data_IF_800162314295
#
_entry.id   IF_800162314295
#
_cell.length_a   1.000
_cell.length_b   1.000
_cell.length_c   1.000
_cell.angle_alpha   90.00
_cell.angle_beta   90.00
_cell.angle_gamma   90.00
#
_symmetry.space_group_name_H-M   'P 1'
#
loop_
_entity.id
_entity.type
_entity.pdbx_description
1 polymer ?
#
# COMPACT_ATOMS: atom_id res chain seq x y z
N UNK A 1 6.79 -16.74 18.14
CA UNK A 1 6.52 -15.78 16.60
C UNK A 1 7.12 -14.72 16.72
N UNK A 2 8.53 -13.99 16.29
CA UNK A 2 8.65 -12.50 16.37
C UNK A 2 8.14 -11.78 15.54
N UNK A 3 6.52 -10.82 15.84
CA UNK A 3 5.81 -10.11 15.21
C UNK A 3 7.03 -8.77 15.18
N UNK A 4 7.67 -8.20 14.38
CA UNK A 4 8.36 -7.14 14.30
C UNK A 4 7.38 -5.70 14.33
N UNK A 5 7.19 -5.14 15.44
CA UNK A 5 6.43 -3.73 15.46
C UNK A 5 6.71 -2.80 13.97
N UNK A 6 5.66 -2.43 13.27
CA UNK A 6 5.79 -1.35 12.09
C UNK A 6 6.52 -0.33 12.74
N UNK A 7 7.19 0.57 11.49
CA UNK A 7 7.62 2.19 12.42
C UNK A 7 6.42 3.02 12.59
N UNK A 8 4.94 2.99 12.46
CA UNK A 8 4.23 3.72 13.00
C UNK A 8 3.49 3.34 14.26
N UNK A 9 3.68 1.73 14.55
CA UNK A 9 3.49 1.29 16.00
C UNK A 9 5.04 1.91 16.68
N UNK A 10 5.89 1.78 16.21
CA UNK A 10 7.16 2.57 17.17
C UNK A 10 7.12 3.71 17.74
N UNK A 11 6.77 4.48 16.59
CA UNK A 11 6.51 6.11 16.61
C UNK A 11 5.44 6.48 17.63
N UNK A 12 4.22 5.44 17.45
CA UNK A 12 3.58 5.89 18.50
C UNK A 12 3.86 5.17 19.95
N UNK A 13 4.47 4.44 20.29
CA UNK A 13 4.64 3.73 21.36
C UNK A 13 5.91 4.50 22.01
N UNK A 14 6.66 4.87 21.36
CA UNK A 14 7.57 6.00 21.81
C UNK A 14 6.90 7.50 22.43
N UNK A 15 5.65 7.47 21.98
CA UNK A 15 5.20 9.05 22.03
C UNK A 15 4.81 9.13 24.03
N UNK A 16 4.53 10.09 24.38
CA UNK A 16 3.60 10.00 25.43
C UNK A 16 2.38 8.92 26.03
N UNK A 17 2.78 8.26 26.41
CA UNK A 17 1.93 7.15 26.73
C UNK A 17 2.17 6.55 28.22
N UNK A 18 0.98 6.15 29.02
CA UNK A 18 1.48 4.91 30.32
C UNK A 18 1.75 3.82 29.76
N UNK A 19 2.18 3.29 30.67
CA UNK A 19 3.58 2.06 30.57
C UNK A 19 2.24 0.79 30.61
N UNK A 20 1.08 1.12 31.20
CA UNK A 20 -0.09 0.12 31.22
C UNK A 20 -0.68 -0.14 30.10
N UNK A 21 -0.44 1.22 29.11
CA UNK A 21 -1.16 0.97 27.62
C UNK A 21 0.17 0.44 26.78
N UNK A 22 1.11 0.62 27.23
CA UNK A 22 2.20 0.13 26.23
C UNK A 22 2.08 -1.64 26.71
N UNK A 23 2.61 -2.01 27.88
CA UNK A 23 2.11 -3.51 28.35
C UNK A 23 0.70 -4.12 27.69
N UNK A 24 -0.69 -3.28 27.87
CA UNK A 24 -1.54 -3.58 27.03
C UNK A 24 -1.65 -4.18 26.06
N UNK A 25 -1.00 -3.39 25.41
CA UNK A 25 -0.88 -3.20 23.65
C UNK A 25 0.19 -4.19 23.10
N UNK A 26 1.44 -4.06 23.56
CA UNK A 26 2.09 -4.85 23.38
C UNK A 26 2.19 -6.32 23.49
N UNK A 27 1.75 -6.92 24.43
CA UNK A 27 1.71 -8.09 25.70
C UNK A 27 0.15 -8.45 25.36
N UNK A 28 -0.96 -7.71 25.69
CA UNK A 28 -2.14 -8.50 25.90
C UNK A 28 -3.08 -8.57 24.41
N UNK A 29 -2.40 -7.37 23.28
CA UNK A 29 -3.87 -7.26 22.18
C UNK A 29 -3.23 -7.88 20.97
N UNK A 30 -1.70 -7.41 20.89
CA UNK A 30 -0.56 -7.11 19.50
C UNK A 30 -0.50 -8.62 19.21
N UNK A 31 0.06 -9.69 20.48
CA UNK A 31 -0.05 -10.92 19.99
C UNK A 31 -0.90 -11.93 19.44
N UNK A 32 -2.53 -11.37 19.41
CA UNK A 32 -3.15 -11.96 19.33
C UNK A 32 -3.90 -11.91 18.05
N UNK A 33 -3.47 -10.55 17.31
CA UNK A 33 -4.05 -9.81 16.28
C UNK A 33 -3.08 -10.75 14.89
N UNK A 34 -4.10 -10.53 13.75
CA UNK A 34 -4.02 -11.34 12.60
C UNK A 34 -3.72 -9.89 11.89
N UNK A 35 -2.06 -10.11 11.06
CA UNK A 35 -2.30 -8.72 11.01
C UNK A 35 -2.53 -8.62 9.42
N UNK A 36 -3.51 -9.58 8.80
CA UNK A 36 -4.14 -8.89 7.58
C UNK A 36 -5.73 -8.32 7.38
N UNK A 37 -6.04 -8.90 8.70
CA UNK A 37 -7.32 -8.42 8.95
C UNK A 37 -7.34 -7.37 9.97
N UNK A 38 -6.03 -6.92 10.43
CA UNK A 38 -5.77 -6.17 11.95
C UNK A 38 -6.87 -6.71 13.09
N UNK A 39 -7.85 -7.55 13.13
CA UNK A 39 -8.50 -7.73 14.31
C UNK A 39 -7.57 -8.59 15.08
N UNK A 40 -7.86 -8.33 16.32
CA UNK A 40 -7.38 -8.79 17.81
C UNK A 40 -8.42 -10.36 17.77
N UNK A 41 -7.74 -10.89 18.74
CA UNK A 41 -8.65 -12.01 19.18
C UNK A 41 -9.50 -11.68 20.17
N UNK A 42 -10.78 -12.12 21.19
CA UNK A 42 -11.72 -11.79 21.39
C UNK A 42 -11.13 -11.37 23.00
N UNK A 43 -11.51 -10.10 23.38
CA UNK A 43 -10.70 -9.72 24.93
C UNK A 43 -11.17 -10.55 26.02
N UNK A 44 -10.27 -10.65 26.41
CA UNK A 44 -10.43 -11.72 27.41
C UNK A 44 -10.12 -10.83 29.05
N UNK A 45 -11.01 -10.41 29.93
CA UNK A 45 -10.35 -9.22 31.09
C UNK A 45 -9.66 -10.11 31.91
N UNK A 46 -9.88 -11.76 32.32
CA UNK A 46 -9.08 -12.16 33.33
C UNK A 46 -7.78 -11.89 32.88
N UNK A 47 -7.49 -12.58 31.31
CA UNK A 47 -5.95 -12.51 31.27
C UNK A 47 -5.24 -10.80 31.75
N UNK A 48 -6.23 -10.50 30.74
CA UNK A 48 -5.65 -8.72 30.77
C UNK A 48 -5.61 -8.01 32.11
N UNK A 49 -5.88 -8.63 33.01
CA UNK A 49 -5.97 -8.04 34.62
C UNK A 49 -5.05 -8.77 35.42
N UNK A 50 -4.53 -9.97 34.94
CA UNK A 50 -3.80 -10.35 35.38
C UNK A 50 -2.34 -10.39 34.56
N UNK A 51 -1.81 -9.62 33.56
CA UNK A 51 -1.17 -9.26 32.96
C UNK A 51 -0.79 -8.18 33.40
N UNK A 52 -1.47 -7.34 33.42
CA UNK A 52 -1.38 -5.87 33.88
C UNK A 52 -0.78 -5.42 35.55
N UNK A 53 -1.64 -6.29 36.19
CA UNK A 53 -1.03 -6.21 37.89
C UNK A 53 0.02 -7.13 37.96
N UNK A 54 0.52 -8.40 37.35
CA UNK A 54 1.82 -9.01 37.42
C UNK A 54 1.44 -9.82 38.77
N UNK A 55 2.98 -8.90 39.70
CA UNK A 55 2.73 -9.10 40.73
C UNK A 55 2.37 -7.85 42.05
N UNK A 56 1.90 -6.58 41.38
CA UNK A 56 2.07 -5.46 42.21
C UNK A 56 1.19 -5.72 43.16
N UNK A 57 1.13 -5.53 44.63
CA UNK A 57 -0.54 -5.54 45.13
C UNK A 57 -1.09 -4.22 45.63
N UNK A 58 -0.24 -3.02 45.57
CA UNK A 58 -0.89 -1.84 46.18
C UNK A 58 -2.09 -1.09 45.40
N UNK A 59 -1.78 -1.17 44.24
CA UNK A 59 -3.02 -0.57 43.49
C UNK A 59 -3.58 -1.21 42.21
N UNK A 60 -3.87 -2.66 42.31
CA UNK A 60 -4.21 -3.46 41.59
C UNK A 60 -5.75 -2.78 40.60
N UNK A 61 -5.98 -3.25 39.11
CA UNK A 61 -6.66 -3.37 37.89
C UNK A 61 -7.76 -4.29 39.21
N UNK A 62 -8.48 -4.04 39.27
CA UNK A 62 -10.05 -5.27 40.02
C UNK A 62 -11.80 -5.40 38.99
N UNK A 63 -11.54 -4.32 37.74
CA UNK A 63 -12.60 -4.47 36.91
C UNK A 63 -12.04 -3.90 35.65
N UNK A 64 -12.82 -4.57 34.50
CA UNK A 64 -13.03 -4.61 33.15
C UNK A 64 -12.72 -3.31 33.03
N UNK A 65 -13.92 -2.97 33.76
CA UNK A 65 -14.22 -1.05 33.22
C UNK A 65 -12.58 -0.33 33.47
N UNK A 66 -11.91 -0.65 34.03
CA UNK A 66 -10.35 0.22 34.18
C UNK A 66 -9.77 -0.68 33.09
N UNK A 67 -10.05 -1.60 32.36
CA UNK A 67 -9.41 -1.96 31.05
C UNK A 67 -9.83 -1.03 29.93
N UNK A 68 -11.12 -0.58 29.93
CA UNK A 68 -12.04 0.11 29.19
C UNK A 68 -10.87 1.40 28.97
N UNK A 69 -10.32 2.11 29.96
CA UNK A 69 -9.96 3.41 30.35
C UNK A 69 -8.70 3.29 29.49
N UNK A 70 -8.03 2.62 29.85
CA UNK A 70 -6.88 2.07 29.09
C UNK A 70 -7.10 1.75 27.28
N UNK A 71 -8.02 1.00 27.14
CA UNK A 71 -8.05 1.00 25.87
C UNK A 71 -8.51 1.92 25.24
N UNK A 72 -9.59 3.25 25.78
CA UNK A 72 -9.66 4.67 25.51
C UNK A 72 -8.23 5.24 24.77
N UNK A 73 -7.49 5.28 26.27
CA UNK A 73 -5.95 6.18 25.51
C UNK A 73 -5.69 5.71 24.53
N UNK A 74 -5.87 4.30 24.24
CA UNK A 74 -5.27 3.73 23.13
C UNK A 74 -5.66 4.21 21.71
N UNK A 75 -7.21 4.27 21.92
CA UNK A 75 -7.69 4.78 20.87
C UNK A 75 -7.36 6.04 20.68
N UNK A 76 -7.78 6.82 20.96
CA UNK A 76 -6.68 8.86 21.27
C UNK A 76 -5.21 8.50 20.31
N UNK A 77 -4.83 7.60 20.49
CA UNK A 77 -3.33 7.71 19.93
C UNK A 77 -3.18 6.87 18.62
N UNK A 78 -4.15 6.51 18.06
CA UNK A 78 -4.54 5.29 16.89
C UNK A 78 -3.57 4.16 16.81
N UNK A 79 -3.82 3.46 18.50
CA UNK A 79 -3.35 2.19 18.53
C UNK A 79 -4.30 1.07 18.26
N UNK A 80 -5.17 1.46 18.97
CA UNK A 80 -6.54 0.86 19.10
C UNK A 80 -8.09 1.37 18.08
N UNK A 81 -8.87 0.51 17.55
CA UNK A 81 -9.92 1.12 16.78
C UNK A 81 -11.01 0.00 17.60
N UNK A 82 -12.43 0.96 17.97
CA UNK A 82 -13.47 -0.02 18.25
C UNK A 82 -14.31 0.25 16.71
N UNK A 83 -14.60 -1.17 16.59
CA UNK A 83 -15.87 -1.30 15.30
C UNK A 83 -16.96 -0.35 15.92
N UNK A 84 -17.57 0.37 15.10
CA UNK A 84 -18.77 1.68 15.48
C UNK A 84 -19.65 0.56 16.46
N UNK A 85 -20.21 -0.57 16.85
CA UNK A 85 -21.14 -1.05 17.50
C UNK A 85 -20.83 -1.53 18.52
N UNK A 86 -19.54 -1.31 19.51
CA UNK A 86 -19.41 -1.43 20.41
C UNK A 86 -19.42 -0.11 21.64
N UNK A 87 -20.11 -0.18 22.77
CA UNK A 87 -20.52 0.95 23.92
C UNK A 87 -19.55 0.51 25.06
N UNK A 88 -18.70 1.36 25.18
CA UNK A 88 -17.18 1.11 26.16
C UNK A 88 -18.25 1.37 27.29
N UNK A 89 -19.16 1.67 27.57
CA UNK A 89 -19.88 1.80 28.98
C UNK A 89 -19.93 0.87 29.50
N UNK A 90 -20.62 -0.40 28.64
CA UNK A 90 -20.82 -1.66 28.97
C UNK A 90 -19.30 -2.29 28.90
N UNK A 91 -19.31 -4.04 29.53
CA UNK A 91 -18.42 -4.78 29.79
C UNK A 91 -18.31 -5.11 27.65
N UNK A 92 -16.84 -5.09 27.27
CA UNK A 92 -16.76 -5.41 25.98
C UNK A 92 -16.04 -6.55 26.14
N UNK A 93 -15.70 -7.29 26.82
CA UNK A 93 -15.51 -8.32 26.77
C UNK A 93 -15.78 -9.80 26.27
N UNK A 94 -15.13 -10.60 25.48
CA UNK A 94 -15.02 -11.54 24.77
C UNK A 94 -15.35 -10.37 23.41
N UNK A 95 -14.98 -9.51 22.65
CA UNK A 95 -15.00 -8.48 21.66
C UNK A 95 -14.27 -8.57 21.43
N UNK A 96 -13.75 -8.32 19.52
CA UNK A 96 -12.34 -8.26 18.79
C UNK A 96 -12.50 -6.33 18.94
N UNK A 97 -11.27 -6.01 18.70
CA UNK A 97 -10.77 -4.86 18.32
C UNK A 97 -10.18 -4.61 17.05
N UNK A 98 -9.84 -3.07 16.51
CA UNK A 98 -9.03 -3.19 15.29
C UNK A 98 -7.46 -2.58 15.78
N UNK A 99 -6.56 -3.38 15.30
CA UNK A 99 -4.77 -2.48 15.55
C UNK A 99 -4.54 -2.30 14.16
N UNK A 100 -5.11 -0.59 13.93
CA UNK A 100 -4.84 -0.22 12.28
C UNK A 100 -3.31 -0.39 11.99
N UNK A 101 -2.37 -0.35 12.79
CA UNK A 101 -0.65 -0.36 12.60
C UNK A 101 -0.26 -1.00 12.21
N UNK A 102 -0.44 -1.99 13.07
CA UNK A 102 -0.23 -3.62 13.23
C UNK A 102 0.32 -4.15 11.18
N UNK A 103 -0.42 -3.34 10.44
CA UNK A 103 -0.03 -3.83 9.14
C UNK A 103 0.71 -2.77 8.75
N UNK A 104 1.68 -2.79 8.11
CA UNK A 104 2.61 -2.21 7.42
C UNK A 104 2.27 -2.60 6.37
N UNK A 105 1.47 -1.76 5.52
CA UNK A 105 1.47 -1.75 3.62
C UNK A 105 2.83 -1.66 3.43
N UNK A 106 3.66 -2.44 3.84
CA UNK A 106 4.89 -2.64 3.37
C UNK A 106 4.86 -3.61 2.05
N UNK A 107 5.44 -2.14 0.94
CA UNK A 107 5.42 -2.49 -0.72
C UNK A 107 6.24 -4.08 -0.66
N UNK A 108 4.82 -4.99 -1.51
CA UNK A 108 5.28 -5.87 -2.07
C UNK A 108 6.72 -6.09 -2.75
N UNK A 109 8.14 -5.13 -2.45
CA UNK A 109 8.98 -5.02 -3.23
C UNK A 109 9.70 -4.57 -2.13
N UNK A 110 9.66 -4.29 -1.18
CA UNK A 110 10.42 -3.50 0.04
C UNK A 110 11.63 -5.25 0.10
N UNK A 111 11.07 -6.12 -0.57
CA UNK A 111 12.59 -7.16 -0.50
C UNK A 111 13.29 -7.23 -1.47
N UNK A 112 12.80 -6.69 -2.56
CA UNK A 112 14.01 -5.83 -3.86
C UNK A 112 14.27 -5.05 -3.20
N UNK A 113 14.97 -4.23 -2.54
CA UNK A 113 15.73 -3.08 -1.91
C UNK A 113 16.35 -3.93 -1.28
N UNK A 114 17.06 -5.20 -1.09
CA UNK A 114 17.47 -6.06 -0.17
C UNK A 114 19.27 -6.49 -0.74
N UNK A 115 18.99 -7.03 -1.96
CA UNK A 115 19.99 -7.45 -2.64
C UNK A 115 20.28 -6.28 -3.26
N UNK A 116 21.74 -6.54 -3.51
CA UNK A 116 22.69 -5.77 -4.63
C UNK A 116 23.53 -6.10 -5.50
N UNK A 117 23.38 -6.14 -7.06
CA UNK A 117 24.02 -6.68 -7.80
C UNK A 117 24.37 -5.74 -8.99
N UNK A 118 25.73 -6.22 -9.64
CA UNK A 118 25.93 -5.79 -11.42
C UNK A 118 25.15 -6.62 -11.90
N UNK A 119 24.36 -5.83 -12.97
CA UNK A 119 23.64 -6.44 -14.35
C UNK A 119 24.31 -7.85 -14.62
N UNK A 120 23.46 -9.05 -14.92
CA UNK A 120 24.12 -9.74 -16.08
C UNK A 120 22.87 -9.88 -17.11
N UNK A 121 24.00 -10.88 -17.82
CA UNK A 121 23.37 -11.73 -19.31
C UNK A 121 21.84 -12.11 -19.23
N UNK A 122 21.72 -12.79 -17.93
CA UNK A 122 20.09 -13.51 -17.78
C UNK A 122 18.83 -12.66 -16.57
N UNK A 123 19.74 -11.45 -16.49
CA UNK A 123 18.69 -10.31 -15.87
C UNK A 123 17.59 -9.98 -16.14
N UNK A 124 16.20 -10.22 -15.35
CA UNK A 124 14.98 -9.95 -16.22
C UNK A 124 14.29 -8.92 -15.16
N UNK A 125 13.32 -8.10 -15.73
CA UNK A 125 12.70 -6.83 -14.90
C UNK A 125 11.80 -7.83 -13.75
N UNK A 126 11.56 -7.51 -12.86
CA UNK A 126 10.51 -7.86 -11.94
C UNK A 126 8.89 -7.41 -12.37
N UNK A 127 8.07 -7.99 -13.11
CA UNK A 127 7.32 -8.05 -13.53
C UNK A 127 5.99 -7.12 -12.99
N UNK A 128 5.46 -7.50 -11.56
CA UNK A 128 4.21 -6.63 -10.80
C UNK A 128 5.12 -5.40 -10.39
N UNK A 129 6.77 -5.30 -10.31
CA UNK A 129 7.06 -3.91 -10.45
C UNK A 129 7.28 -3.14 -11.46
N UNK A 130 7.69 -3.60 -12.48
CA UNK A 130 7.51 -2.81 -13.55
C UNK A 130 6.03 -2.13 -13.85
N UNK A 131 4.89 -3.14 -14.02
CA UNK A 131 3.71 -2.63 -14.10
C UNK A 131 3.15 -1.39 -13.40
N UNK A 132 3.64 -1.81 -12.36
CA UNK A 132 3.41 -0.57 -10.87
C UNK A 132 4.31 0.65 -11.61
N UNK A 133 5.43 0.30 -11.96
CA UNK A 133 6.61 1.94 -12.34
C UNK A 133 5.67 2.03 -13.55
N UNK A 134 4.95 1.77 -14.49
CA UNK A 134 4.25 1.83 -15.85
C UNK A 134 3.32 2.56 -15.87
N UNK A 135 2.64 2.37 -14.54
CA UNK A 135 1.38 2.76 -14.31
C UNK A 135 1.41 4.45 -13.51
N UNK A 136 2.34 4.42 -13.07
CA UNK A 136 3.03 5.62 -11.92
C UNK A 136 3.87 6.60 -13.04
N UNK A 137 4.32 5.98 -13.94
CA UNK A 137 5.14 6.69 -15.54
C UNK A 137 4.00 7.43 -16.56
N UNK A 138 2.95 6.68 -16.15
CA UNK A 138 2.15 6.88 -17.41
C UNK A 138 2.17 6.00 -18.98
N UNK A 139 2.86 5.06 -18.76
CA UNK A 139 2.95 3.94 -19.95
C UNK A 139 1.80 3.54 -19.55
N UNK A 140 1.83 3.55 -21.35
CA UNK A 140 0.09 3.02 -21.88
C UNK A 140 0.33 1.56 -22.32
N UNK A 141 1.45 1.57 -22.71
CA UNK A 141 1.65 0.04 -23.56
C UNK A 141 2.75 -0.38 -23.03
N UNK A 142 2.25 -1.48 -21.63
CA UNK A 142 2.64 -2.37 -20.57
C UNK A 142 3.77 -3.21 -21.31
N UNK A 143 3.32 -3.35 -22.67
CA UNK A 143 4.42 -5.23 -22.72
C UNK A 143 6.17 -4.61 -23.42
N UNK A 144 6.88 -4.90 -22.93
CA UNK A 144 8.08 -5.28 -23.30
C UNK A 144 8.55 -6.47 -23.95
N UNK A 145 9.45 -6.63 -25.09
CA UNK A 145 9.95 -8.01 -25.73
C UNK A 145 11.24 -8.03 -25.00
N UNK A 146 12.28 -9.10 -25.39
CA UNK A 146 13.30 -9.66 -25.08
C UNK A 146 14.45 -9.50 -26.00
N UNK A 147 13.99 -8.09 -27.22
CA UNK A 147 15.36 -7.49 -27.87
C UNK A 147 14.95 -6.01 -27.02
N UNK A 148 14.08 -6.01 -26.11
CA UNK A 148 13.93 -4.43 -25.20
C UNK A 148 14.99 -4.61 -23.97
N UNK A 149 14.40 -6.31 -23.01
CA UNK A 149 15.70 -6.19 -22.67
C UNK A 149 17.02 -6.36 -22.83
N UNK A 150 17.64 -7.28 -23.91
CA UNK A 150 18.58 -7.56 -24.64
C UNK A 150 19.39 -6.09 -24.46
N UNK A 151 18.86 -4.94 -25.12
CA UNK A 151 19.38 -3.85 -25.35
C UNK A 151 19.89 -3.04 -24.35
N UNK A 152 18.66 -3.32 -23.01
CA UNK A 152 19.28 -2.57 -22.06
C UNK A 152 20.09 -3.25 -21.23
N UNK A 153 20.35 -4.57 -21.30
CA UNK A 153 21.80 -5.67 -20.14
C UNK A 153 23.01 -5.14 -21.15
N UNK A 154 22.39 -4.99 -22.29
CA UNK A 154 23.97 -4.86 -23.40
C UNK A 154 24.47 -3.45 -22.85
N UNK A 155 23.56 -2.17 -22.80
CA UNK A 155 24.16 -1.27 -22.41
C UNK A 155 24.51 -0.86 -20.95
N UNK A 156 23.71 -1.41 -19.93
CA UNK A 156 24.61 -2.05 -18.71
C UNK A 156 25.87 -2.69 -18.57
N UNK A 157 25.81 -3.60 -19.63
CA UNK A 157 27.44 -4.79 -19.06
C UNK A 157 28.62 -3.82 -19.95
N UNK A 158 28.37 -3.00 -20.27
CA UNK A 158 29.48 -2.14 -20.60
C UNK A 158 30.19 -0.89 -19.61
N UNK A 159 28.84 -0.86 -18.32
CA UNK A 159 29.39 -0.30 -17.29
C UNK A 159 29.36 -1.22 -15.40
N UNK A 160 29.69 -2.13 -15.92
CA UNK A 160 30.13 -3.39 -14.82
C UNK A 160 30.46 -2.63 -13.26
N UNK A 161 30.92 -1.71 -12.76
CA UNK A 161 31.12 -1.24 -11.94
C UNK A 161 29.40 -0.31 -11.14
N UNK A 162 28.41 -0.64 -11.70
CA UNK A 162 27.29 -0.03 -11.50
C UNK A 162 26.26 -1.36 -11.23
N UNK A 163 26.68 -1.10 -9.50
CA UNK A 163 26.05 -2.85 -8.34
C UNK A 163 24.91 -1.61 -7.88
N UNK A 164 23.30 -1.92 -8.33
CA UNK A 164 21.85 -1.97 -7.96
C UNK A 164 21.25 -2.57 -7.35
N UNK A 165 19.87 -2.45 -6.66
CA UNK A 165 18.94 -3.09 -6.53
C UNK A 165 18.12 -3.88 -7.34
N UNK A 166 17.72 -4.72 -7.58
CA UNK A 166 16.78 -5.07 -8.09
C UNK A 166 15.45 -4.00 -8.41
N UNK A 167 15.22 -3.85 -7.21
CA UNK A 167 14.14 -2.46 -7.77
C UNK A 167 14.80 -1.46 -8.73
N UNK A 168 15.95 -1.15 -8.05
CA UNK A 168 16.36 0.23 -8.75
C UNK A 168 16.82 -0.02 -10.52
N UNK A 169 16.96 -1.42 -10.71
CA UNK A 169 17.21 -2.17 -12.17
C UNK A 169 15.73 -2.29 -13.25
N UNK A 170 14.91 -2.40 -11.93
CA UNK A 170 13.30 -2.81 -12.93
C UNK A 170 12.57 -1.21 -13.42
N UNK A 171 13.05 -0.03 -12.51
CA UNK A 171 12.80 1.81 -12.31
C UNK A 171 14.30 1.88 -13.57
N UNK A 172 15.06 1.72 -13.44
CA UNK A 172 15.78 2.25 -14.87
C UNK A 172 15.21 1.65 -16.28
N UNK A 173 15.16 0.28 -16.16
CA UNK A 173 14.22 -0.77 -16.89
C UNK A 173 12.97 0.44 -17.42
N UNK A 174 11.87 0.34 -16.50
CA UNK A 174 10.92 1.43 -17.11
C UNK A 174 11.04 2.80 -17.53
N UNK A 175 11.81 3.32 -16.81
CA UNK A 175 12.35 4.74 -17.61
C UNK A 175 12.78 4.59 -19.13
N UNK A 176 13.83 3.50 -18.94
CA UNK A 176 13.92 3.38 -20.40
C UNK A 176 13.11 2.99 -21.41
N UNK A 177 12.02 2.15 -21.44
CA UNK A 177 11.13 1.62 -22.04
C UNK A 177 9.99 3.30 -21.95
N UNK A 178 9.75 4.29 -21.10
CA UNK A 178 8.91 5.10 -21.40
C UNK A 178 9.96 6.47 -22.60
N UNK A 179 11.27 6.47 -22.20
CA UNK A 179 12.15 6.92 -23.03
C UNK A 179 11.50 6.25 -25.26
N UNK A 180 11.96 5.20 -25.00
CA UNK A 180 11.55 4.58 -26.16
C UNK A 180 10.07 4.88 -26.50
N UNK A 181 9.14 4.31 -26.31
CA UNK A 181 7.70 4.78 -26.27
C UNK A 181 7.41 6.15 -27.23
N UNK A 182 7.98 7.46 -26.27
CA UNK A 182 8.00 8.84 -26.37
C UNK A 182 9.03 8.90 -27.82
N UNK A 183 10.56 8.29 -27.82
CA UNK A 183 10.91 8.59 -29.07
C UNK A 183 10.50 8.01 -30.22
N UNK A 184 9.66 7.24 -30.52
CA UNK A 184 9.43 6.17 -31.53
C UNK A 184 7.99 7.03 -31.99
N UNK A 185 7.56 8.09 -31.37
CA UNK A 185 6.15 8.91 -31.74
C UNK A 185 4.94 8.11 -31.21
N UNK A 186 4.85 8.50 -30.70
CA UNK A 186 3.11 8.00 -29.57
C UNK A 186 1.95 7.35 -30.90
N UNK A 187 2.37 6.66 -31.57
CA UNK A 187 1.19 5.56 -32.40
C UNK A 187 -0.10 4.94 -31.90
N UNK A 188 -0.81 5.78 -30.82
CA UNK A 188 -1.71 4.55 -30.25
C UNK A 188 -2.51 3.39 -31.38
N UNK A 189 -1.79 2.52 -30.81
CA UNK A 189 -2.45 1.24 -31.65
C UNK A 189 -3.44 1.05 -30.51
N UNK A 190 -4.76 0.72 -30.83
CA UNK A 190 -5.86 -0.15 -29.76
C UNK A 190 -5.83 -1.16 -30.85
N UNK A 191 -5.52 -2.24 -29.42
CA UNK A 191 -5.96 -3.86 -29.87
C UNK A 191 -7.89 -3.63 -30.00
N UNK A 192 -7.99 -3.93 -31.23
CA UNK A 192 -9.35 -4.30 -30.71
C UNK A 192 -9.33 -6.20 -31.53
N UNK A 193 -9.45 -6.97 -30.36
CA UNK A 193 -9.46 -8.37 -30.91
C UNK A 193 -7.95 -8.21 -31.09
N UNK A 194 -7.59 -9.45 -32.01
CA UNK A 194 -6.41 -9.90 -32.41
C UNK A 194 -5.83 -8.57 -33.55
N UNK A 195 -6.54 -7.87 -33.50
CA UNK A 195 -5.81 -7.32 -34.71
C UNK A 195 -5.38 -5.62 -34.02
N UNK A 196 -4.20 -5.43 -34.66
CA UNK A 196 -3.50 -3.95 -34.50
C UNK A 196 -3.71 -3.24 -35.34
N UNK A 197 -4.66 -1.62 -34.79
CA UNK A 197 -5.51 -1.23 -35.35
C UNK A 197 -4.67 0.28 -35.18
N UNK A 198 -3.82 0.86 -36.48
CA UNK A 198 -3.58 2.53 -36.38
C UNK A 198 -4.72 3.55 -35.76
N UNK A 199 -4.94 4.10 -34.21
CA UNK A 199 -5.46 5.11 -34.19
C UNK A 199 -5.32 6.37 -35.01
N UNK A 200 -6.07 7.33 -35.95
CA UNK A 200 -5.96 8.06 -36.73
C UNK A 200 -6.33 9.21 -35.81
N UNK A 201 -5.07 10.09 -35.68
CA UNK A 201 -5.70 11.36 -34.24
C UNK A 201 -7.16 12.30 -34.54
N UNK A 202 -7.58 11.20 -34.64
CA UNK A 202 -9.72 11.70 -34.53
C UNK A 202 -9.36 12.52 -33.30
N UNK A 203 -9.64 13.77 -33.79
CA UNK A 203 -10.41 14.91 -32.69
C UNK A 203 -11.92 14.30 -33.00
N UNK A 204 -12.04 13.33 -32.06
CA UNK A 204 -13.80 12.89 -31.59
C UNK A 204 -14.54 14.07 -31.05
N UNK A 205 -15.10 14.66 -32.01
CA UNK A 205 -15.87 16.27 -32.07
C UNK A 205 -16.96 15.43 -31.09
N UNK A 206 -17.06 15.12 -29.67
CA UNK A 206 -17.97 14.96 -29.08
C UNK A 206 -19.60 15.72 -29.51
N UNK A 207 -20.18 13.58 -29.04
CA UNK A 207 -21.27 14.00 -29.75
C UNK A 207 -22.04 14.93 -29.41
N UNK A 208 -21.98 16.19 -28.09
CA UNK A 208 -22.49 17.35 -27.56
C UNK A 208 -22.38 18.23 -28.10
N UNK A 209 -21.04 17.83 -29.06
CA UNK A 209 -20.59 19.21 -29.65
C UNK A 209 -21.35 19.45 -30.61
N UNK A 210 -21.79 18.54 -31.50
CA UNK A 210 -22.40 18.35 -32.51
C UNK A 210 -23.92 18.85 -32.69
N UNK A 211 -24.58 18.21 -31.74
CA UNK A 211 -25.95 18.44 -30.89
C UNK A 211 -26.00 19.71 -30.48
N UNK A 212 -25.01 20.76 -30.05
CA UNK A 212 -24.84 22.42 -29.64
C UNK A 212 -25.04 22.66 -30.94
N UNK A 213 -24.21 22.25 -32.01
CA UNK A 213 -24.16 23.43 -33.62
C UNK A 213 -25.73 23.06 -33.80
N UNK A 214 -26.10 21.93 -33.76
CA UNK A 214 -27.86 21.60 -34.22
C UNK A 214 -28.70 22.60 -33.83
N UNK A 215 -28.77 23.14 -32.61
CA UNK A 215 -29.23 23.62 -31.66
C UNK A 215 -29.41 25.10 -31.74
N UNK A 216 -28.77 25.54 -31.94
CA UNK A 216 -28.28 27.04 -32.27
C UNK A 216 -27.74 27.23 -34.21
N UNK A 217 -28.27 26.70 -34.89
CA UNK A 217 -28.15 26.59 -36.32
C UNK A 217 -29.47 26.96 -36.58
N UNK A 218 -30.70 26.54 -35.86
CA UNK A 218 -31.82 26.72 -36.18
C UNK A 218 -32.68 27.73 -35.42
N UNK A 219 -32.39 28.23 -34.27
CA UNK A 219 -32.24 29.74 -33.56
C UNK A 219 -32.27 30.67 -34.66
N UNK A 220 -31.56 30.54 -35.65
CA UNK A 220 -31.15 31.91 -36.55
C UNK A 220 -31.85 31.69 -37.78
N UNK A 221 -33.43 30.84 -37.63
CA UNK A 221 -34.64 31.41 -39.01
C UNK A 221 -35.59 31.71 -37.88
N UNK A 222 -35.73 32.50 -37.46
CA UNK A 222 -37.02 33.11 -37.02
C UNK A 222 -36.67 35.02 -37.16
N UNK A 223 -36.82 35.56 -38.36
CA UNK A 223 -37.37 36.71 -38.45
C UNK A 223 -38.28 36.94 -39.56
#
# INVERSE_FOLDING_TARGET
MSTTLTQAELAVLQSPLSNDCRVLYLLGLRPTANTASTATAPIDYKFLLSLLNGEQKDLPYQRGRQINSLLKQLELVGLVVFPEALDLEHSINGKALLLPLINNAQSIFDALHKSHFAISAAWKPNKDLFLEMASLLGIIDTEYDDNEVGEFISYWLGRPGTILSEFQWTQKFAHNIKHKRLAAGYSPVRKVGNQQVKVAAGIEADDNARKLVEKYATSTKKN
#
